data_IF_418750950549
#
_entry.id   IF_418750950549
#
_cell.length_a   1.000
_cell.length_b   1.000
_cell.length_c   1.000
_cell.angle_alpha   90.00
_cell.angle_beta   90.00
_cell.angle_gamma   90.00
#
_symmetry.space_group_name_H-M   'P 1'
#
loop_
_entity.id
_entity.type
_entity.pdbx_description
1 polymer ?
#
# COMPACT_ATOMS: atom_id res chain seq x y z
N UNK A 1 57.35 -5.50 16.88
CA UNK A 1 58.58 -4.99 18.34
C UNK A 1 58.42 -3.92 18.27
N UNK A 2 57.73 -2.51 18.71
CA UNK A 2 57.08 -2.46 20.77
C UNK A 2 55.52 -2.27 20.74
N UNK A 3 54.76 -2.30 21.67
CA UNK A 3 54.29 -1.99 22.97
C UNK A 3 53.46 -0.66 22.94
N UNK A 4 52.36 -0.99 23.42
CA UNK A 4 51.21 -0.68 23.63
C UNK A 4 51.50 0.13 25.19
N UNK A 5 50.99 1.06 25.60
CA UNK A 5 50.41 0.77 26.58
C UNK A 5 49.14 1.25 26.81
N UNK A 6 48.13 1.00 27.60
CA UNK A 6 46.73 1.52 28.27
C UNK A 6 46.83 1.10 29.58
N UNK A 7 46.38 1.85 31.16
CA UNK A 7 45.09 2.88 30.56
C UNK A 7 44.53 3.65 31.79
N UNK A 8 43.63 3.73 31.97
CA UNK A 8 42.48 5.07 32.69
C UNK A 8 42.52 4.39 33.86
N UNK A 9 42.29 5.76 35.07
CA UNK A 9 41.26 5.66 35.59
C UNK A 9 40.46 7.60 36.16
N UNK A 10 39.32 7.88 35.88
CA UNK A 10 39.31 8.51 37.35
C UNK A 10 37.70 9.78 36.59
N UNK A 11 36.28 8.89 36.60
CA UNK A 11 35.48 10.19 36.90
C UNK A 11 34.73 10.22 38.47
N UNK A 12 34.96 11.01 38.74
CA UNK A 12 34.27 11.26 40.13
C UNK A 12 33.71 12.79 40.13
N UNK A 13 32.48 12.73 41.20
CA UNK A 13 31.55 13.85 41.44
C UNK A 13 30.85 15.35 40.26
N UNK A 14 29.75 15.43 40.01
CA UNK A 14 29.71 16.25 41.37
C UNK A 14 27.54 16.11 41.04
N UNK A 15 27.57 16.14 42.55
CA UNK A 15 26.01 16.02 42.74
C UNK A 15 25.44 17.77 43.46
N UNK A 16 24.47 18.51 42.41
CA UNK A 16 24.00 19.55 43.22
C UNK A 16 22.93 19.46 42.24
N UNK A 17 21.93 19.78 43.07
CA UNK A 17 20.90 19.69 44.49
C UNK A 17 20.09 21.20 43.71
N UNK A 18 18.88 21.01 43.13
CA UNK A 18 17.89 21.91 43.37
C UNK A 18 16.76 22.04 43.86
N UNK A 19 16.39 22.07 44.59
CA UNK A 19 15.09 22.45 45.71
C UNK A 19 13.96 23.13 44.84
N UNK A 20 12.52 21.92 44.79
CA UNK A 20 11.68 22.60 43.74
C UNK A 20 10.39 23.10 45.41
N UNK A 21 10.11 23.95 45.72
CA UNK A 21 9.12 24.53 46.46
C UNK A 21 8.05 24.56 46.06
N UNK A 22 7.21 23.50 46.64
CA UNK A 22 5.72 23.36 46.47
C UNK A 22 4.97 24.73 46.97
N UNK A 23 3.78 25.21 46.06
CA UNK A 23 2.90 26.52 46.58
C UNK A 23 1.41 25.56 46.60
N UNK A 24 1.18 25.37 47.84
CA UNK A 24 -0.33 25.20 47.78
C UNK A 24 -0.76 26.45 48.01
N UNK A 25 -2.58 26.51 47.29
CA UNK A 25 -3.34 27.73 47.75
C UNK A 25 -4.65 27.14 47.60
N UNK A 26 -4.89 27.25 49.00
CA UNK A 26 -6.27 27.12 49.33
C UNK A 26 -7.54 28.28 48.67
N UNK A 27 -8.61 27.47 48.84
CA UNK A 27 -9.90 28.61 48.87
C UNK A 27 -10.04 28.69 50.95
N UNK A 28 -11.09 29.32 51.33
CA UNK A 28 -12.92 29.65 50.98
C UNK A 28 -13.40 31.73 50.86
N UNK A 29 -14.71 31.34 51.46
CA UNK A 29 -16.02 31.01 50.78
C UNK A 29 -17.31 32.32 51.10
N UNK A 30 -18.26 32.02 49.76
CA UNK A 30 -19.57 32.12 49.78
C UNK A 30 -20.18 33.43 50.31
N UNK A 31 -21.76 34.32 50.00
CA UNK A 31 -22.72 33.57 49.85
C UNK A 31 -23.77 33.63 48.63
N UNK A 32 -25.07 33.59 48.04
CA UNK A 32 -26.00 32.93 48.66
C UNK A 32 -26.93 33.04 47.43
N UNK A 33 -28.12 32.20 47.91
CA UNK A 33 -29.13 31.00 46.72
C UNK A 33 -30.41 32.05 46.33
N UNK A 34 -31.89 31.16 45.99
CA UNK A 34 -32.16 30.31 45.45
C UNK A 34 -33.02 30.91 44.56
N UNK A 35 -33.55 29.94 43.26
CA UNK A 35 -35.13 29.56 43.41
C UNK A 35 -35.06 28.30 41.86
N UNK A 36 -35.22 26.70 42.31
CA UNK A 36 -36.74 26.18 42.32
C UNK A 36 -37.44 26.30 41.40
N UNK A 37 -37.97 24.88 40.65
CA UNK A 37 -38.92 23.84 39.92
C UNK A 37 -38.62 23.08 39.30
N UNK A 38 -38.55 21.83 39.89
CA UNK A 38 -39.59 20.74 40.16
C UNK A 38 -40.16 19.72 39.29
N UNK A 39 -40.08 18.81 39.49
CA UNK A 39 -40.00 17.34 39.09
C UNK A 39 -42.09 17.21 39.12
N UNK A 40 -42.29 16.64 37.78
CA UNK A 40 -43.66 16.11 38.28
C UNK A 40 -43.67 14.60 37.27
N UNK A 41 -43.84 13.30 37.47
CA UNK A 41 -44.91 12.28 37.34
C UNK A 41 -45.53 12.09 38.63
N UNK A 42 -47.09 12.01 38.30
CA UNK A 42 -47.64 10.17 37.86
C UNK A 42 -48.63 10.58 37.58
N UNK A 43 -49.10 9.43 37.11
CA UNK A 43 -49.73 8.30 37.93
C UNK A 43 -50.56 7.29 36.83
N UNK A 44 -50.64 5.51 37.31
CA UNK A 44 -50.94 4.51 37.03
C UNK A 44 -52.77 4.21 37.19
N UNK A 45 -53.26 3.44 36.23
CA UNK A 45 -54.29 2.63 36.67
C UNK A 45 -55.05 2.35 35.67
N UNK A 46 -55.25 1.01 35.07
CA UNK A 46 -55.92 -0.10 35.48
C UNK A 46 -57.67 0.07 35.17
N UNK A 47 -57.62 -1.27 34.12
CA UNK A 47 -59.09 -2.03 34.50
C UNK A 47 -59.03 -2.86 32.62
N UNK A 48 -58.90 -4.02 33.33
CA UNK A 48 -59.70 -5.44 33.07
C UNK A 48 -60.09 -5.87 31.50
N UNK A 49 -59.44 -7.23 31.56
CA UNK A 49 -59.80 -8.32 31.04
C UNK A 49 -60.96 -8.87 30.53
N UNK A 50 -61.74 -9.26 29.59
CA UNK A 50 -62.50 -10.07 29.24
C UNK A 50 -62.13 -11.15 27.78
N UNK A 51 -62.67 -12.37 28.17
CA UNK A 51 -62.29 -13.29 27.77
C UNK A 51 -63.38 -13.94 26.87
N UNK A 52 -62.46 -14.73 25.49
CA UNK A 52 -63.13 -16.18 25.37
C UNK A 52 -64.45 -16.18 24.38
N UNK A 53 -63.65 -16.99 23.35
CA UNK A 53 -64.86 -17.99 22.29
C UNK A 53 -65.35 -17.39 21.15
N UNK A 54 -65.62 -17.91 20.26
CA UNK A 54 -65.62 -19.04 19.21
C UNK A 54 -66.32 -19.09 17.91
N UNK A 55 -64.87 -19.25 16.72
CA UNK A 55 -65.44 -19.90 15.55
C UNK A 55 -66.39 -19.37 14.76
N UNK A 56 -66.45 -18.92 13.49
CA UNK A 56 -66.98 -20.02 12.19
C UNK A 56 -66.74 -19.56 10.92
N UNK A 57 -66.26 -20.64 10.34
CA UNK A 57 -65.34 -20.31 8.95
C UNK A 57 -67.04 -20.55 7.50
N UNK A 58 -66.65 -19.62 6.12
CA UNK A 58 -66.67 -20.54 5.46
C UNK A 58 -66.61 -19.77 3.86
N UNK A 59 -66.09 -20.06 3.11
CA UNK A 59 -66.22 -19.96 1.68
C UNK A 59 -65.70 -18.69 0.69
N UNK A 60 -64.79 -19.29 -0.43
CA UNK A 60 -64.27 -18.50 -1.96
C UNK A 60 -62.98 -18.32 -1.93
N UNK A 61 -62.15 -18.80 -2.60
CA UNK A 61 -61.93 -19.26 -3.82
C UNK A 61 -61.01 -20.70 -4.42
N UNK A 62 -61.89 -21.42 -4.82
CA UNK A 62 -60.59 -22.80 -5.33
C UNK A 62 -61.22 -22.46 -6.71
N UNK A 63 -60.80 -22.07 -7.95
CA UNK A 63 -61.21 -22.68 -9.16
C UNK A 63 -59.81 -22.00 -10.26
N UNK A 64 -58.71 -22.52 -10.46
CA UNK A 64 -57.68 -22.70 -11.72
C UNK A 64 -56.51 -23.54 -11.60
N UNK A 65 -56.75 -24.72 -11.76
CA UNK A 65 -55.81 -25.66 -11.96
C UNK A 65 -56.36 -26.89 -13.04
N UNK A 66 -56.45 -26.53 -14.02
CA UNK A 66 -55.85 -28.06 -15.10
C UNK A 66 -56.00 -27.31 -16.46
N UNK A 67 -55.40 -26.99 -17.07
CA UNK A 67 -55.09 -27.25 -18.61
C UNK A 67 -53.35 -26.29 -18.54
N UNK A 68 -52.47 -27.04 -19.00
CA UNK A 68 -52.52 -28.04 -19.99
C UNK A 68 -50.73 -28.52 -19.47
N UNK A 69 -50.77 -30.22 -19.95
CA UNK A 69 -49.80 -31.24 -20.46
C UNK A 69 -49.41 -30.73 -21.81
N UNK A 70 -48.52 -31.16 -22.36
CA UNK A 70 -48.13 -31.45 -23.88
C UNK A 70 -47.66 -30.05 -24.34
N UNK A 71 -46.54 -29.77 -24.08
CA UNK A 71 -45.37 -29.87 -25.44
C UNK A 71 -43.88 -29.31 -24.76
N UNK A 72 -43.15 -29.93 -25.20
CA UNK A 72 -42.07 -28.94 -25.15
C UNK A 72 -40.48 -29.61 -23.98
N UNK A 73 -40.01 -30.92 -24.55
CA UNK A 73 -38.78 -30.97 -24.03
C UNK A 73 -37.74 -30.38 -24.85
N UNK A 74 -36.99 -29.56 -24.52
CA UNK A 74 -35.52 -29.23 -24.69
C UNK A 74 -34.95 -28.50 -23.99
N UNK A 75 -34.42 -27.56 -22.69
CA UNK A 75 -33.94 -26.95 -22.00
C UNK A 75 -32.24 -27.91 -21.57
N UNK A 76 -30.81 -27.34 -22.55
CA UNK A 76 -29.94 -28.02 -21.62
C UNK A 76 -29.09 -27.55 -20.54
N UNK A 77 -27.90 -27.95 -19.78
CA UNK A 77 -28.41 -27.14 -18.60
C UNK A 77 -27.80 -26.10 -18.17
N UNK A 78 -28.41 -25.44 -17.24
CA UNK A 78 -28.08 -24.41 -16.99
C UNK A 78 -26.86 -23.67 -16.14
N UNK A 79 -26.52 -22.56 -17.29
CA UNK A 79 -25.17 -21.92 -16.59
C UNK A 79 -25.53 -20.83 -15.81
N UNK A 80 -24.74 -21.13 -14.57
CA UNK A 80 -25.09 -20.58 -13.53
C UNK A 80 -25.29 -18.92 -13.95
N UNK A 81 -25.25 -18.15 -13.75
CA UNK A 81 -24.98 -16.81 -14.02
C UNK A 81 -23.87 -15.65 -13.35
N UNK A 82 -22.98 -15.47 -14.06
CA UNK A 82 -21.59 -15.27 -13.70
C UNK A 82 -21.54 -14.54 -12.30
N UNK A 83 -20.87 -14.94 -11.69
CA UNK A 83 -20.66 -13.94 -9.96
C UNK A 83 -19.87 -12.73 -10.24
N UNK A 84 -21.26 -11.54 -9.94
CA UNK A 84 -20.74 -10.66 -10.25
C UNK A 84 -20.03 -9.52 -9.34
N UNK A 85 -18.99 -10.83 -8.87
CA UNK A 85 -18.14 -10.09 -7.43
C UNK A 85 -16.76 -10.47 -7.87
N UNK A 86 -16.36 -11.14 -8.56
CA UNK A 86 -15.04 -11.80 -9.35
C UNK A 86 -15.00 -10.55 -10.19
N UNK A 87 -14.66 -9.40 -9.95
CA UNK A 87 -13.82 -8.17 -10.99
C UNK A 87 -12.50 -8.92 -10.56
N UNK A 88 -11.77 -9.14 -11.62
CA UNK A 88 -10.48 -9.62 -11.63
C UNK A 88 -9.78 -8.23 -11.74
N UNK A 89 -9.02 -8.08 -10.67
CA UNK A 89 -8.48 -6.69 -10.35
C UNK A 89 -7.35 -6.85 -11.57
N UNK A 90 -7.10 -5.98 -12.99
CA UNK A 90 -5.82 -5.83 -13.15
C UNK A 90 -5.09 -5.88 -12.46
N UNK A 91 -3.82 -6.27 -12.58
CA UNK A 91 -2.76 -5.80 -12.31
C UNK A 91 -1.62 -4.40 -12.03
N UNK A 92 -3.06 -3.31 -12.84
CA UNK A 92 -2.60 -2.38 -13.23
C UNK A 92 -3.94 -1.00 -11.92
N UNK A 93 -4.55 -1.79 -10.89
CA UNK A 93 -5.06 -0.84 -10.45
C UNK A 93 -5.34 -1.00 -8.92
N UNK A 94 -4.05 -1.74 -8.41
CA UNK A 94 -3.21 -1.86 -7.32
C UNK A 94 -2.53 -0.89 -6.95
N UNK A 95 -2.39 0.19 -6.33
CA UNK A 95 -1.45 0.99 -5.70
C UNK A 95 -0.54 0.30 -5.14
N UNK A 96 0.75 0.11 -5.13
CA UNK A 96 1.50 -0.42 -4.63
C UNK A 96 1.56 0.13 -3.04
N UNK A 97 1.87 -0.91 -2.30
CA UNK A 97 2.17 -1.20 -0.94
C UNK A 97 3.12 -1.56 -0.54
N UNK A 98 4.39 -0.43 0.38
CA UNK A 98 5.21 -0.61 0.59
C UNK A 98 5.11 -1.22 2.40
N UNK A 99 5.71 -2.13 2.83
CA UNK A 99 5.90 -2.38 4.41
C UNK A 99 6.98 -1.46 4.96
N UNK A 100 6.60 -1.17 6.18
CA UNK A 100 7.97 -0.11 6.61
C UNK A 100 9.10 -0.83 6.81
N UNK A 101 9.02 -2.15 6.30
CA UNK A 101 10.36 -2.69 6.22
C UNK A 101 11.32 -2.31 4.73
N UNK A 102 10.44 -1.86 3.83
CA UNK A 102 11.02 -1.63 2.88
C UNK A 102 10.29 -2.50 1.68
N UNK A 103 9.83 -3.24 1.54
CA UNK A 103 9.34 -4.52 0.65
C UNK A 103 7.91 -4.15 0.01
N UNK A 104 8.02 -4.63 -1.08
CA UNK A 104 6.61 -4.22 -2.04
C UNK A 104 5.47 -5.65 -1.21
N UNK A 105 4.56 -5.62 -0.93
CA UNK A 105 3.52 -5.94 -0.49
C UNK A 105 2.39 -6.22 -1.17
N UNK A 106 2.53 -5.61 -2.35
CA UNK A 106 1.39 -5.12 -3.07
C UNK A 106 0.70 -7.17 -3.84
N UNK A 107 -0.46 -7.12 -3.70
CA UNK A 107 -0.86 -8.43 -3.57
C UNK A 107 -0.67 -8.94 -4.87
N UNK A 108 -0.24 -9.79 -5.26
CA UNK A 108 0.04 -10.29 -6.80
C UNK A 108 -1.14 -10.93 -7.76
N UNK A 109 -1.59 -10.59 -8.57
CA UNK A 109 -2.57 -11.13 -9.27
C UNK A 109 -2.22 -12.74 -9.42
N UNK A 110 -3.51 -13.80 -9.57
CA UNK A 110 -3.81 -15.02 -9.73
C UNK A 110 -2.81 -15.83 -10.86
N UNK A 111 -2.76 -14.84 -11.90
CA UNK A 111 -1.90 -15.21 -13.34
C UNK A 111 0.05 -15.07 -12.45
N UNK A 112 -0.03 -14.51 -12.00
CA UNK A 112 1.28 -14.47 -11.68
C UNK A 112 1.89 -14.93 -10.59
N UNK A 113 0.86 -15.77 -9.72
CA UNK A 113 1.42 -16.80 -8.51
C UNK A 113 0.89 -17.56 -9.15
N UNK A 114 0.42 -18.34 -10.13
CA UNK A 114 0.35 -19.42 -11.03
C UNK A 114 1.58 -19.91 -11.88
N UNK A 115 2.22 -18.89 -12.12
CA UNK A 115 3.21 -18.96 -13.22
C UNK A 115 4.71 -19.11 -11.97
N UNK A 116 4.60 -18.51 -10.89
CA UNK A 116 5.66 -19.10 -9.51
C UNK A 116 5.24 -20.27 -8.73
N UNK A 117 4.34 -20.56 -8.88
CA UNK A 117 3.75 -21.77 -8.42
C UNK A 117 4.14 -23.48 -9.24
N UNK A 118 4.41 -23.42 -10.64
CA UNK A 118 5.23 -23.98 -11.14
C UNK A 118 6.57 -24.67 -11.17
N UNK A 119 7.05 -23.25 -10.43
CA UNK A 119 8.64 -24.14 -9.29
C UNK A 119 8.32 -25.06 -8.05
N UNK A 120 7.37 -25.02 -7.87
CA UNK A 120 7.10 -25.73 -6.57
C UNK A 120 7.17 -27.49 -6.43
N UNK A 121 7.54 -27.87 -5.57
CA UNK A 121 7.83 -29.21 -5.52
C UNK A 121 5.79 -29.46 -5.04
N UNK A 122 5.51 -30.98 -5.63
CA UNK A 122 3.85 -31.31 -5.44
C UNK A 122 3.02 -30.92 -3.72
N UNK A 123 4.22 -31.04 -3.25
CA UNK A 123 3.91 -30.99 -0.85
C UNK A 123 4.06 -29.52 -0.68
N UNK A 124 4.96 -28.86 -1.68
CA UNK A 124 5.14 -27.03 -1.34
C UNK A 124 3.42 -26.81 -2.08
N UNK A 125 3.19 -26.86 -3.11
CA UNK A 125 1.79 -26.79 -4.01
C UNK A 125 0.90 -27.30 -3.40
N UNK A 126 1.00 -28.27 -2.71
CA UNK A 126 -0.19 -28.77 -1.51
C UNK A 126 -0.39 -27.75 -0.59
N UNK A 127 0.46 -27.94 0.16
CA UNK A 127 0.54 -26.52 1.43
C UNK A 127 0.23 -25.00 1.27
N UNK A 128 1.15 -24.44 0.42
CA UNK A 128 1.01 -23.22 -0.22
C UNK A 128 -0.40 -22.78 -0.69
N UNK A 129 -0.72 -23.81 -2.06
CA UNK A 129 -1.65 -23.24 -2.79
C UNK A 129 -2.93 -23.86 -2.39
N UNK A 130 -3.03 -24.80 -1.38
CA UNK A 130 -4.51 -25.68 -1.52
C UNK A 130 -4.50 -25.83 -0.16
N UNK A 131 -3.73 -25.13 0.84
CA UNK A 131 -4.19 -24.70 2.55
C UNK A 131 -4.05 -26.09 2.72
N UNK A 132 -2.97 -26.75 2.67
CA UNK A 132 -2.24 -28.59 2.91
C UNK A 132 -1.93 -27.72 4.60
N UNK A 133 -1.44 -29.09 4.93
CA UNK A 133 -0.85 -28.31 6.66
C UNK A 133 0.31 -29.85 6.25
N UNK A 134 1.78 -29.74 6.35
CA UNK A 134 2.52 -30.60 6.78
C UNK A 134 2.64 -31.15 8.21
N UNK A 135 2.91 -33.15 8.02
CA UNK A 135 2.40 -33.62 8.96
C UNK A 135 3.91 -33.37 10.01
N UNK A 136 3.31 -33.16 11.26
CA UNK A 136 4.05 -32.53 12.63
C UNK A 136 5.60 -33.67 12.89
N UNK A 137 6.50 -32.84 13.09
CA UNK A 137 8.24 -33.43 13.46
C UNK A 137 8.33 -33.77 11.90
N UNK A 138 7.81 -33.79 10.76
CA UNK A 138 8.31 -33.90 9.28
C UNK A 138 9.26 -32.84 8.79
N UNK A 139 8.74 -31.66 8.95
CA UNK A 139 9.26 -30.34 8.29
C UNK A 139 10.72 -30.21 8.57
N UNK A 140 11.46 -29.60 7.54
CA UNK A 140 13.11 -29.00 7.29
C UNK A 140 13.43 -28.24 8.36
N UNK A 141 12.70 -27.49 8.79
CA UNK A 141 12.51 -26.40 9.78
C UNK A 141 12.50 -26.17 10.96
N UNK A 142 12.07 -26.94 11.51
CA UNK A 142 11.47 -27.79 12.62
C UNK A 142 12.80 -26.80 13.52
N UNK A 143 13.72 -27.48 13.34
CA UNK A 143 14.82 -27.54 14.44
C UNK A 143 16.04 -25.96 14.32
N UNK A 144 15.85 -25.86 12.54
CA UNK A 144 16.73 -24.88 12.13
C UNK A 144 17.03 -24.09 13.43
N UNK A 145 18.34 -23.18 13.43
CA UNK A 145 18.83 -22.42 15.00
C UNK A 145 19.68 -21.84 14.17
N UNK A 146 19.70 -21.41 13.16
CA UNK A 146 21.31 -20.49 12.26
C UNK A 146 20.56 -19.16 12.41
N UNK A 147 21.33 -18.39 12.66
CA UNK A 147 20.62 -17.19 12.41
C UNK A 147 20.59 -16.75 10.93
N UNK A 148 19.43 -15.51 10.75
CA UNK A 148 19.14 -15.43 8.88
C UNK A 148 17.30 -14.79 9.24
N UNK A 149 16.64 -15.03 7.76
CA UNK A 149 15.16 -14.74 7.68
C UNK A 149 14.43 -15.66 6.80
N UNK A 150 13.18 -15.60 7.18
CA UNK A 150 12.46 -17.15 6.48
C UNK A 150 11.33 -16.25 5.37
N UNK A 151 11.96 -16.75 4.13
CA UNK A 151 10.97 -15.82 3.30
C UNK A 151 9.96 -17.00 3.13
N UNK A 152 8.88 -16.16 2.68
CA UNK A 152 8.19 -17.38 1.57
C UNK A 152 8.66 -17.74 0.16
N UNK A 153 8.54 -19.05 0.06
CA UNK A 153 8.67 -20.34 -1.00
C UNK A 153 8.50 -19.80 -2.43
N UNK A 154 7.19 -19.38 -2.33
CA UNK A 154 6.28 -18.47 -3.80
C UNK A 154 7.50 -17.13 -4.06
N UNK A 155 7.36 -16.55 -3.13
CA UNK A 155 7.17 -15.27 -3.95
C UNK A 155 8.52 -14.47 -3.06
N UNK A 156 9.34 -14.82 -2.15
CA UNK A 156 10.75 -14.61 -1.81
C UNK A 156 10.21 -13.76 -1.01
N UNK A 157 9.37 -12.99 -0.45
CA UNK A 157 9.32 -12.04 0.48
C UNK A 157 9.08 -12.37 2.27
N UNK A 158 9.88 -11.70 2.49
CA UNK A 158 10.36 -12.42 3.97
C UNK A 158 9.05 -12.14 5.06
N UNK A 159 9.31 -13.51 5.57
CA UNK A 159 8.23 -13.78 6.91
C UNK A 159 8.51 -13.35 8.09
N UNK A 160 9.76 -14.10 8.46
CA UNK A 160 10.11 -14.47 9.62
C UNK A 160 11.39 -14.41 9.92
N UNK A 161 11.90 -13.63 10.96
CA UNK A 161 13.49 -13.66 11.16
C UNK A 161 13.77 -15.08 12.75
N UNK A 162 15.02 -15.25 12.37
CA UNK A 162 15.73 -16.45 13.38
C UNK A 162 15.47 -15.86 14.92
N UNK A 163 15.39 -14.85 15.18
CA UNK A 163 15.39 -14.01 16.06
C UNK A 163 14.26 -14.65 17.21
N UNK A 164 13.10 -14.43 15.94
CA UNK A 164 11.52 -13.88 16.39
C UNK A 164 11.55 -15.98 16.40
N UNK A 165 12.18 -17.13 16.64
CA UNK A 165 11.85 -18.23 16.16
C UNK A 165 12.12 -18.91 17.65
N UNK A 166 10.89 -19.71 17.87
CA UNK A 166 11.26 -20.69 19.48
C UNK A 166 10.74 -21.84 19.37
N UNK A 167 10.50 -22.83 20.23
CA UNK A 167 10.17 -24.53 20.34
C UNK A 167 8.80 -23.89 21.16
N UNK A 168 7.74 -24.76 20.27
CA UNK A 168 6.65 -24.55 21.06
C UNK A 168 6.64 -25.98 21.64
N UNK A 169 6.99 -26.70 20.85
CA UNK A 169 6.84 -28.46 21.06
C UNK A 169 5.50 -28.90 19.89
N UNK A 170 4.79 -28.05 19.21
CA UNK A 170 3.94 -28.94 18.09
C UNK A 170 4.47 -29.76 17.43
N UNK A 171 5.69 -29.79 16.92
CA UNK A 171 6.03 -30.37 15.62
C UNK A 171 6.18 -29.45 14.43
N UNK A 172 6.22 -28.25 14.24
CA UNK A 172 5.73 -27.42 13.18
C UNK A 172 7.36 -25.61 13.99
N UNK A 173 7.82 -24.98 13.24
CA UNK A 173 8.27 -24.27 13.07
C UNK A 173 7.70 -23.27 13.85
N UNK A 174 8.40 -22.27 14.58
CA UNK A 174 7.23 -21.27 15.26
C UNK A 174 8.00 -20.13 15.90
N UNK A 175 7.18 -18.85 15.40
CA UNK A 175 7.40 -17.91 15.48
C UNK A 175 6.37 -16.87 16.52
N UNK A 176 7.03 -15.80 17.29
CA UNK A 176 6.14 -15.20 17.80
C UNK A 176 6.13 -13.77 17.40
N UNK A 177 6.93 -13.02 16.60
CA UNK A 177 6.54 -12.17 15.87
C UNK A 177 7.19 -12.10 14.27
N UNK A 178 6.11 -12.07 13.34
CA UNK A 178 6.79 -11.42 11.95
C UNK A 178 7.96 -10.59 11.93
N UNK A 179 8.21 -10.50 10.38
CA UNK A 179 9.10 -10.05 9.92
C UNK A 179 8.53 -8.46 9.70
N UNK A 180 7.57 -8.00 9.63
CA UNK A 180 6.72 -6.64 9.41
C UNK A 180 5.25 -7.64 9.20
N UNK A 181 4.65 -6.49 10.32
CA UNK A 181 3.31 -7.14 10.73
C UNK A 181 2.61 -6.63 9.14
N UNK A 182 3.00 -6.08 8.21
CA UNK A 182 2.36 -5.95 6.43
C UNK A 182 3.01 -7.30 6.15
N UNK A 183 3.91 -8.55 6.14
CA UNK A 183 4.20 -9.37 5.23
C UNK A 183 3.23 -10.25 5.33
N UNK A 184 2.32 -10.55 6.74
CA UNK A 184 1.68 -11.60 6.85
C UNK A 184 -0.36 -10.90 6.59
N UNK A 185 -0.86 -11.51 6.39
CA UNK A 185 -2.20 -11.93 6.14
C UNK A 185 -3.08 -12.22 7.27
N UNK A 186 -4.11 -12.34 7.85
CA UNK A 186 -4.63 -12.95 9.19
C UNK A 186 -5.99 -12.90 8.35
N UNK A 187 -6.53 -14.60 8.19
CA UNK A 187 -8.15 -15.07 7.52
C UNK A 187 -8.59 -15.50 9.05
N UNK A 188 -9.68 -15.34 8.95
CA UNK A 188 -10.56 -16.28 9.87
C UNK A 188 -10.99 -17.55 9.11
N UNK A 189 -10.80 -18.40 9.84
CA UNK A 189 -10.91 -20.40 9.16
C UNK A 189 -11.81 -21.12 10.36
N UNK A 190 -12.65 -21.13 9.62
CA UNK A 190 -13.88 -22.22 10.50
C UNK A 190 -13.97 -23.70 10.06
N UNK A 191 -13.22 -23.62 9.73
CA UNK A 191 -12.67 -25.22 8.41
C UNK A 191 -12.60 -26.27 10.01
N UNK A 192 -13.13 -27.14 9.53
CA UNK A 192 -12.57 -28.83 10.87
C UNK A 192 -13.47 -28.46 12.04
N UNK A 193 -14.74 -27.40 12.24
CA UNK A 193 -15.64 -27.46 13.72
C UNK A 193 -14.91 -26.50 14.64
N UNK A 194 -14.09 -25.69 13.95
CA UNK A 194 -12.65 -24.94 14.93
C UNK A 194 -13.19 -23.70 14.17
N UNK A 195 -13.20 -22.99 14.71
CA UNK A 195 -12.39 -21.07 14.41
C UNK A 195 -10.75 -20.84 14.72
N UNK A 196 -9.94 -20.75 14.08
CA UNK A 196 -8.65 -20.63 14.02
C UNK A 196 -8.57 -19.26 12.76
N UNK A 197 -7.23 -18.78 12.72
CA UNK A 197 -6.59 -17.86 12.42
C UNK A 197 -5.22 -18.26 11.53
N UNK A 198 -6.12 -18.65 10.28
CA UNK A 198 -5.28 -19.01 9.22
C UNK A 198 -4.42 -17.74 9.14
N UNK A 199 -3.10 -17.74 8.25
CA UNK A 199 -1.57 -16.76 8.08
C UNK A 199 -0.93 -17.28 6.66
N UNK A 200 -1.66 -16.25 5.89
CA UNK A 200 -1.01 -16.46 4.65
C UNK A 200 0.22 -15.32 4.31
N UNK A 201 1.16 -15.98 3.27
CA UNK A 201 1.37 -14.30 2.93
C UNK A 201 0.78 -13.17 2.12
N UNK A 202 1.07 -12.13 2.67
CA UNK A 202 0.55 -10.68 1.98
C UNK A 202 0.39 -10.59 0.73
N UNK A 203 1.39 -10.93 0.20
CA UNK A 203 2.18 -10.88 -1.19
C UNK A 203 1.38 -11.81 -2.29
N UNK A 204 1.54 -12.81 -2.02
CA UNK A 204 1.23 -14.08 -2.40
C UNK A 204 -0.08 -15.06 -2.62
N UNK A 205 -0.48 -14.34 -1.51
CA UNK A 205 -1.82 -15.08 -0.94
C UNK A 205 -1.39 -17.13 -0.56
N UNK A 206 0.27 -17.43 -0.35
CA UNK A 206 -0.01 -18.33 0.19
C UNK A 206 -0.01 -18.72 1.46
N UNK A 207 -0.18 -19.75 1.65
CA UNK A 207 -1.16 -20.82 3.09
C UNK A 207 0.33 -20.77 3.31
N UNK A 208 0.78 -20.46 4.64
CA UNK A 208 1.51 -20.15 5.88
C UNK A 208 1.47 -21.33 6.64
N UNK A 209 0.32 -21.06 7.33
CA UNK A 209 -0.12 -21.68 9.05
C UNK A 209 -1.20 -21.55 9.81
N UNK A 210 -1.16 -21.23 10.60
CA UNK A 210 -2.24 -20.75 11.75
C UNK A 210 -1.15 -19.82 13.09
N UNK A 211 -1.96 -18.72 13.52
CA UNK A 211 -1.89 -17.85 14.33
C UNK A 211 -2.01 -18.51 15.65
N UNK A 212 -1.91 -18.39 16.65
CA UNK A 212 -2.53 -18.73 18.40
C UNK A 212 -2.24 -17.59 19.28
N UNK A 213 -2.95 -17.47 20.13
CA UNK A 213 -2.54 -16.89 21.27
C UNK A 213 -2.17 -17.08 22.65
N UNK A 214 -1.10 -18.10 22.58
CA UNK A 214 -0.32 -18.64 23.38
C UNK A 214 1.12 -18.75 23.22
N UNK A 215 1.55 -17.65 22.41
CA UNK A 215 2.56 -17.51 22.33
C UNK A 215 3.55 -16.68 23.55
N UNK A 216 4.75 -16.84 23.04
CA UNK A 216 6.03 -16.57 24.69
C UNK A 216 5.65 -14.49 24.36
N UNK A 217 6.08 -14.10 25.68
CA UNK A 217 6.37 -12.77 25.57
C UNK A 217 7.01 -12.32 24.70
N UNK A 218 7.08 -11.02 23.52
CA UNK A 218 6.39 -10.03 24.02
C UNK A 218 5.11 -9.90 23.54
N UNK A 219 5.10 -10.69 22.23
CA UNK A 219 3.23 -10.63 21.85
C UNK A 219 2.26 -11.37 22.15
N UNK A 220 2.93 -12.28 23.05
CA UNK A 220 1.58 -13.56 23.39
C UNK A 220 0.79 -14.55 22.22
N UNK A 221 1.88 -14.19 20.73
CA UNK A 221 1.15 -14.61 19.74
C UNK A 221 2.01 -15.76 19.41
N UNK A 222 1.45 -16.95 18.70
CA UNK A 222 2.66 -18.00 18.19
C UNK A 222 1.98 -18.48 16.58
N UNK A 223 3.29 -17.62 15.62
CA UNK A 223 2.73 -17.79 14.34
C UNK A 223 3.44 -19.49 14.15
N UNK A 224 2.27 -20.27 14.09
CA UNK A 224 2.81 -21.92 13.67
C UNK A 224 2.90 -22.06 12.24
N UNK A 225 4.00 -22.46 11.16
CA UNK A 225 4.49 -22.31 10.33
C UNK A 225 4.48 -23.88 9.77
N UNK A 226 4.18 -24.11 8.24
CA UNK A 226 4.71 -25.17 7.66
C UNK A 226 6.38 -24.75 7.16
N UNK A 227 6.85 -25.53 7.13
CA UNK A 227 8.49 -25.85 6.59
C UNK A 227 8.46 -25.65 5.21
N UNK A 228 7.24 -26.05 4.57
CA UNK A 228 7.24 -25.97 3.13
C UNK A 228 6.72 -24.91 2.41
N UNK A 229 6.43 -23.99 3.16
CA UNK A 229 5.83 -22.51 2.86
C UNK A 229 6.86 -21.38 2.99
N UNK A 230 8.17 -21.84 3.50
CA UNK A 230 9.27 -21.57 3.68
C UNK A 230 10.45 -21.42 3.25
N UNK A 231 11.52 -20.49 2.88
CA UNK A 231 12.89 -20.95 2.51
C UNK A 231 13.95 -20.02 3.62
N UNK A 232 14.72 -20.58 3.94
CA UNK A 232 15.47 -20.58 4.53
C UNK A 232 17.00 -20.14 4.11
N UNK A 233 17.40 -18.35 4.60
CA UNK A 233 18.18 -18.01 3.87
C UNK A 233 19.03 -17.75 4.95
N UNK A 234 20.48 -18.01 5.42
CA UNK A 234 21.48 -18.27 6.56
C UNK A 234 21.98 -16.33 6.03
N UNK A 235 22.13 -15.87 7.29
CA UNK A 235 22.99 -14.77 7.57
C UNK A 235 24.19 -14.67 6.76
N UNK A 236 24.62 -13.84 5.74
CA UNK A 236 25.93 -13.73 5.23
C UNK A 236 25.91 -14.39 3.77
N UNK A 237 24.81 -15.24 3.49
CA UNK A 237 24.45 -15.93 2.11
C UNK A 237 23.80 -14.45 1.35
N UNK A 238 23.86 -14.68 -0.42
CA UNK A 238 23.29 -13.75 -1.04
C UNK A 238 21.85 -13.76 -1.03
N UNK A 239 21.59 -12.72 -0.77
CA UNK A 239 20.12 -12.63 -0.54
C UNK A 239 19.30 -13.22 -1.82
N UNK A 240 18.13 -12.96 -2.53
CA UNK A 240 17.70 -13.49 -3.76
C UNK A 240 17.36 -12.00 -4.01
N UNK A 241 17.04 -11.40 -5.17
CA UNK A 241 16.48 -10.05 -5.33
C UNK A 241 15.25 -9.70 -4.95
N UNK A 242 14.23 -10.64 -5.09
CA UNK A 242 12.73 -10.65 -4.77
C UNK A 242 12.44 -10.34 -3.21
N UNK A 243 13.62 -10.86 -2.27
CA UNK A 243 13.88 -10.72 -1.05
C UNK A 243 14.40 -9.60 -0.39
N UNK A 244 15.08 -8.45 -1.19
CA UNK A 244 16.17 -7.77 -0.67
C UNK A 244 14.81 -6.35 -0.86
N UNK A 245 14.95 -4.91 0.21
CA UNK A 245 14.37 -4.07 0.03
C UNK A 245 14.36 -3.63 -1.07
N UNK A 246 13.35 -2.65 -1.32
CA UNK A 246 13.44 -1.86 -2.36
C UNK A 246 14.72 -0.41 -1.97
N UNK A 247 14.90 -0.23 -3.37
CA UNK A 247 15.72 1.13 -3.15
C UNK A 247 14.66 2.11 -3.56
N UNK A 248 14.54 2.85 -3.03
CA UNK A 248 13.34 3.86 -2.85
C UNK A 248 14.73 5.74 -2.93
N UNK A 249 14.32 6.45 -4.16
CA UNK A 249 13.88 7.70 -4.46
C UNK A 249 12.69 8.48 -4.83
N UNK A 250 13.20 9.71 -4.52
CA UNK A 250 12.07 10.58 -4.88
C UNK A 250 12.09 11.48 -5.88
N UNK A 251 11.63 11.86 -6.89
CA UNK A 251 11.95 13.25 -7.44
C UNK A 251 10.26 14.10 -7.84
N UNK A 252 10.50 15.30 -8.12
CA UNK A 252 9.30 15.96 -8.32
C UNK A 252 9.41 16.73 -10.09
N UNK A 253 8.05 17.23 -10.40
CA UNK A 253 7.97 17.37 -11.15
C UNK A 253 7.13 18.10 -11.39
N UNK A 254 6.60 19.21 -12.10
CA UNK A 254 5.09 20.13 -12.35
C UNK A 254 5.44 20.18 -14.14
N UNK A 255 3.97 20.13 -14.57
CA UNK A 255 3.93 19.93 -16.54
C UNK A 255 2.55 20.35 -17.18
N UNK A 256 2.04 21.17 -16.27
CA UNK A 256 0.79 21.60 -16.43
C UNK A 256 -0.19 20.86 -15.92
N UNK A 257 -1.41 20.72 -16.30
CA UNK A 257 -2.87 20.05 -14.84
C UNK A 257 -1.48 18.83 -14.38
N UNK A 258 -1.64 18.60 -13.00
CA UNK A 258 -0.97 17.38 -12.21
C UNK A 258 -1.43 16.09 -12.73
N UNK A 259 -3.02 15.91 -13.19
CA UNK A 259 -3.81 14.99 -13.01
C UNK A 259 -3.20 13.74 -14.60
N UNK A 260 -2.66 14.94 -15.59
CA UNK A 260 -2.13 14.03 -16.27
C UNK A 260 -0.29 13.78 -16.58
N UNK A 261 0.31 14.88 -15.46
CA UNK A 261 1.50 14.05 -14.89
C UNK A 261 1.87 12.88 -14.46
N UNK A 262 0.79 12.68 -13.33
CA UNK A 262 0.49 11.74 -11.84
C UNK A 262 0.17 10.73 -12.74
N UNK A 263 -0.94 10.58 -14.30
CA UNK A 263 -1.00 9.30 -14.65
C UNK A 263 0.07 9.04 -15.20
N UNK A 264 0.45 9.97 -15.89
CA UNK A 264 1.23 9.13 -16.99
C UNK A 264 3.33 8.69 -15.83
N UNK A 265 3.41 9.16 -15.01
CA UNK A 265 4.22 8.49 -13.75
C UNK A 265 3.97 7.05 -13.36
N UNK A 266 2.47 7.19 -13.34
CA UNK A 266 1.61 5.80 -12.69
C UNK A 266 2.16 4.90 -13.67
N UNK A 267 2.61 5.09 -14.81
CA UNK A 267 2.60 3.68 -15.83
C UNK A 267 3.29 3.75 -16.11
N UNK A 268 4.87 4.10 -15.31
CA UNK A 268 6.23 3.54 -15.56
C UNK A 268 6.89 2.40 -14.65
N UNK A 269 6.85 1.19 -14.86
CA UNK A 269 7.58 0.03 -14.26
C UNK A 269 8.69 0.99 -13.96
N UNK A 270 8.35 0.51 -12.09
CA UNK A 270 9.42 1.00 -11.19
C UNK A 270 9.29 2.28 -10.51
N UNK A 271 7.99 3.29 -10.90
CA UNK A 271 7.28 3.53 -10.34
C UNK A 271 6.70 3.21 -8.84
N UNK A 272 6.86 3.49 -7.85
CA UNK A 272 5.65 2.86 -6.40
C UNK A 272 5.08 3.57 -6.60
N UNK A 273 4.95 5.26 -6.39
CA UNK A 273 3.66 6.18 -5.58
C UNK A 273 4.03 7.44 -6.70
N UNK A 274 2.60 8.04 -6.79
CA UNK A 274 2.76 9.45 -7.54
C UNK A 274 1.63 10.05 -6.30
N UNK A 275 2.05 11.06 -6.31
CA UNK A 275 0.93 12.03 -5.76
C UNK A 275 1.22 13.31 -5.89
N UNK A 276 -0.17 14.14 -6.31
CA UNK A 276 -0.60 15.56 -6.95
C UNK A 276 -0.21 16.35 -5.60
N UNK A 277 0.36 17.36 -6.44
CA UNK A 277 0.19 18.32 -4.90
C UNK A 277 0.66 19.72 -5.37
N UNK A 278 1.80 20.51 -4.45
CA UNK A 278 1.22 21.86 -4.51
C UNK A 278 3.19 22.37 -4.27
N UNK A 279 4.83 23.09 -4.58
CA UNK A 279 5.86 22.71 -4.44
C UNK A 279 5.93 24.27 -5.19
N UNK A 280 6.97 25.43 -4.38
CA UNK A 280 7.65 26.37 -5.12
C UNK A 280 6.96 27.31 -4.54
N UNK A 281 6.18 27.48 -4.11
CA UNK A 281 5.47 28.78 -3.99
C UNK A 281 5.40 29.62 -2.34
N UNK A 282 4.57 30.32 -1.78
CA UNK A 282 5.63 31.19 -1.06
C UNK A 282 4.39 31.03 0.57
N UNK A 283 3.37 30.50 0.44
CA UNK A 283 2.39 29.96 1.14
C UNK A 283 2.26 28.52 1.73
N UNK A 284 1.99 28.67 3.05
CA UNK A 284 2.20 27.19 3.90
C UNK A 284 0.61 26.56 3.19
N UNK A 285 0.34 24.79 3.18
CA UNK A 285 -0.67 24.79 3.28
C UNK A 285 -1.93 24.95 2.56
N UNK A 286 -1.37 25.31 0.88
CA UNK A 286 -2.48 26.01 0.25
C UNK A 286 -3.56 24.86 -0.14
N UNK A 287 -4.68 25.81 -0.14
CA UNK A 287 -5.89 24.98 -1.24
C UNK A 287 -5.39 24.65 -2.68
N UNK A 288 -6.54 24.20 -3.43
CA UNK A 288 -6.58 24.45 -4.83
C UNK A 288 -6.87 25.52 -5.13
N UNK A 289 -8.40 26.05 -4.73
CA UNK A 289 -8.66 27.14 -4.98
C UNK A 289 -8.02 28.44 -4.58
N UNK A 290 -6.98 28.41 -3.65
CA UNK A 290 -5.79 29.50 -3.64
C UNK A 290 -4.68 29.47 -4.65
N UNK A 291 -4.27 28.25 -5.39
CA UNK A 291 -3.65 28.11 -6.23
C UNK A 291 -4.24 28.26 -7.70
N UNK A 292 -5.70 28.52 -8.06
CA UNK A 292 -6.61 28.57 -9.01
C UNK A 292 -6.40 29.97 -9.39
N UNK A 293 -5.84 31.23 -7.93
CA UNK A 293 -5.89 32.33 -8.32
C UNK A 293 -4.66 32.73 -8.59
N UNK A 294 -3.28 32.13 -9.26
CA UNK A 294 -2.23 32.28 -9.58
C UNK A 294 -1.21 33.43 -8.77
N UNK A 295 -1.72 33.63 -7.43
CA UNK A 295 -0.44 34.09 -6.76
C UNK A 295 0.03 33.86 -6.00
N UNK A 296 -0.70 33.03 -5.63
CA UNK A 296 0.58 32.31 -4.42
C UNK A 296 2.07 31.82 -4.47
N UNK A 297 2.63 31.56 -5.89
CA UNK A 297 3.43 31.21 -6.83
C UNK A 297 3.99 29.66 -6.60
N UNK A 298 2.88 28.88 -6.64
CA UNK A 298 3.19 27.45 -6.19
C UNK A 298 2.85 27.03 -8.00
N UNK A 299 3.56 26.02 -7.99
CA UNK A 299 3.29 24.63 -9.56
C UNK A 299 2.43 24.02 -8.95
N UNK A 300 1.51 23.31 -9.49
CA UNK A 300 1.06 22.44 -10.30
C UNK A 300 2.11 21.21 -10.42
N UNK A 301 2.56 20.26 -8.93
CA UNK A 301 3.87 19.58 -9.00
C UNK A 301 2.97 17.98 -8.65
N UNK A 302 4.11 17.03 -8.99
CA UNK A 302 3.53 15.43 -8.32
C UNK A 302 4.89 15.51 -7.98
N UNK A 303 4.68 14.08 -6.91
CA UNK A 303 5.90 13.59 -6.19
C UNK A 303 5.91 12.21 -6.38
N UNK A 304 7.12 11.74 -7.49
CA UNK A 304 7.24 10.70 -7.76
C UNK A 304 8.29 9.87 -6.87
N UNK A 305 7.72 8.85 -6.33
CA UNK A 305 8.60 7.46 -5.50
C UNK A 305 8.77 6.24 -6.60
N UNK A 306 9.95 6.36 -6.36
CA UNK A 306 10.60 4.64 -7.41
C UNK A 306 11.98 4.23 -7.25
N UNK A 307 11.64 3.25 -7.75
CA UNK A 307 12.96 2.33 -7.37
C UNK A 307 14.23 2.34 -8.50
N UNK A 308 15.42 3.12 -7.68
CA UNK A 308 16.65 3.22 -9.22
C UNK A 308 16.68 1.99 -9.77
N UNK A 309 16.49 1.01 -8.93
CA UNK A 309 17.21 -0.33 -9.87
C UNK A 309 16.10 -0.70 -10.77
N UNK A 310 14.90 -0.15 -11.21
CA UNK A 310 14.05 -0.83 -12.26
C UNK A 310 13.95 0.80 -13.01
N UNK A 311 13.88 2.02 -12.72
CA UNK A 311 14.00 3.05 -13.70
C UNK A 311 15.02 4.03 -12.70
N UNK A 312 15.98 4.50 -13.74
CA UNK A 312 16.79 5.80 -12.97
C UNK A 312 15.67 7.12 -13.14
N UNK A 313 16.46 7.85 -12.36
CA UNK A 313 16.04 9.57 -12.33
C UNK A 313 16.51 9.47 -13.82
N UNK A 314 17.32 9.59 -14.62
CA UNK A 314 17.31 10.04 -16.02
C UNK A 314 16.56 10.14 -16.77
N UNK A 315 15.67 8.90 -16.69
CA UNK A 315 14.67 7.71 -17.69
C UNK A 315 13.43 8.83 -17.41
N UNK A 316 13.40 9.39 -16.06
CA UNK A 316 12.25 9.45 -15.20
C UNK A 316 12.19 11.25 -16.06
N UNK A 317 13.19 11.79 -16.14
CA UNK A 317 13.47 13.46 -16.61
C UNK A 317 12.99 13.23 -18.12
N UNK A 318 13.68 12.65 -18.90
CA UNK A 318 13.65 12.33 -20.42
C UNK A 318 12.03 11.90 -20.70
N UNK A 319 11.70 10.87 -19.79
CA UNK A 319 9.78 10.74 -19.72
C UNK A 319 9.61 12.18 -19.60
N UNK A 320 9.86 12.92 -18.92
CA UNK A 320 8.70 14.35 -18.75
C UNK A 320 8.90 15.29 -19.65
N UNK A 321 10.11 15.56 -19.79
CA UNK A 321 10.32 16.47 -21.06
C UNK A 321 9.76 16.33 -22.29
N UNK A 322 9.29 14.82 -22.67
CA UNK A 322 8.53 14.20 -23.91
C UNK A 322 6.82 14.00 -23.87
N UNK A 323 6.31 14.16 -22.03
CA UNK A 323 5.62 13.66 -22.01
C UNK A 323 4.41 15.22 -21.71
N UNK A 324 5.21 16.53 -21.75
CA UNK A 324 4.34 17.84 -21.55
C UNK A 324 5.06 18.63 -22.77
N UNK A 325 4.10 19.59 -23.66
CA UNK A 325 5.45 20.70 -23.90
C UNK A 325 6.59 21.50 -23.28
N UNK A 326 7.46 21.45 -23.10
CA UNK A 326 8.42 21.90 -21.96
C UNK A 326 8.84 23.45 -22.57
N UNK A 327 8.38 23.84 -23.59
CA UNK A 327 8.47 25.31 -24.48
C UNK A 327 7.51 26.35 -24.34
N UNK A 328 6.69 26.00 -23.26
CA UNK A 328 5.58 27.18 -23.14
C UNK A 328 5.64 27.45 -21.16
N UNK A 329 5.94 29.00 -21.47
CA UNK A 329 6.05 29.56 -20.44
C UNK A 329 4.66 29.73 -19.67
N UNK A 330 4.72 29.29 -18.23
CA UNK A 330 3.73 29.79 -17.34
C UNK A 330 2.09 28.60 -18.05
N UNK A 331 2.13 27.88 -19.24
CA UNK A 331 1.15 27.10 -19.23
C UNK A 331 1.39 25.89 -20.05
N UNK A 332 0.38 25.15 -20.04
CA UNK A 332 0.44 24.18 -20.92
C UNK A 332 -0.55 23.93 -21.27
N UNK A 333 -0.56 23.46 -22.77
CA UNK A 333 -1.86 23.67 -23.67
C UNK A 333 -3.46 24.83 -23.45
N UNK A 334 -4.55 24.40 -23.02
CA UNK A 334 -5.17 25.58 -22.90
C UNK A 334 -5.62 25.77 -21.51
N UNK A 335 -4.17 25.40 -20.50
CA UNK A 335 -4.39 25.55 -19.01
C UNK A 335 -3.14 26.86 -18.57
N UNK A 336 -3.67 28.02 -18.23
CA UNK A 336 -2.76 29.51 -18.21
C UNK A 336 -2.62 29.41 -16.94
N UNK A 337 -1.47 30.43 -16.70
CA UNK A 337 -1.09 30.37 -15.42
C UNK A 337 0.41 29.72 -14.85
N UNK A 338 0.80 30.85 -13.67
CA UNK A 338 2.35 30.05 -13.41
C UNK A 338 2.41 28.75 -12.66
N UNK A 339 0.91 28.55 -12.16
CA UNK A 339 0.74 26.87 -12.01
C UNK A 339 1.08 25.51 -12.79
N UNK A 340 0.67 26.15 -13.76
CA UNK A 340 1.57 25.23 -14.96
C UNK A 340 2.27 24.88 -15.80
N UNK A 341 3.43 26.00 -15.10
CA UNK A 341 4.54 25.90 -15.57
C UNK A 341 5.59 24.79 -15.51
N UNK A 342 6.09 24.70 -16.54
CA UNK A 342 7.12 23.36 -16.27
C UNK A 342 8.61 23.31 -15.72
N UNK A 343 8.69 22.65 -14.52
CA UNK A 343 9.51 22.70 -13.34
C UNK A 343 9.99 20.98 -13.27
N UNK A 344 11.24 20.72 -12.77
CA UNK A 344 12.13 19.96 -12.11
C UNK A 344 12.43 20.28 -10.93
N UNK A 345 11.94 19.17 -9.90
CA UNK A 345 12.61 20.23 -8.48
C UNK A 345 13.19 19.14 -7.93
N UNK A 346 14.93 19.05 -7.62
CA UNK A 346 15.41 18.11 -7.55
C UNK A 346 15.87 17.52 -5.79
N UNK A 347 16.45 16.44 -5.27
CA UNK A 347 16.56 16.17 -4.10
C UNK A 347 18.34 15.67 -4.38
N UNK A 348 18.89 16.70 -3.65
CA UNK A 348 20.30 16.71 -3.98
C UNK A 348 20.72 17.23 -5.21
N UNK A 349 22.24 17.14 -5.03
CA UNK A 349 23.51 18.09 -5.95
C UNK A 349 23.14 16.94 -7.45
N UNK A 350 23.02 15.45 -7.30
CA UNK A 350 23.49 14.36 -8.16
C UNK A 350 21.91 14.63 -9.22
N UNK A 351 20.82 14.50 -8.66
CA UNK A 351 19.14 15.04 -9.41
C UNK A 351 19.44 16.10 -10.07
N UNK A 352 19.92 17.39 -9.47
CA UNK A 352 20.27 18.72 -9.91
C UNK A 352 20.84 18.05 -11.26
N UNK A 353 22.10 17.94 -11.42
CA UNK A 353 23.55 17.64 -12.13
C UNK A 353 22.59 16.52 -13.39
N UNK A 354 22.18 15.63 -13.42
CA UNK A 354 21.46 14.78 -14.13
C UNK A 354 20.22 15.58 -14.93
N UNK A 355 19.53 16.10 -14.20
CA UNK A 355 18.03 17.10 -14.57
C UNK A 355 18.92 18.09 -15.31
N UNK A 356 19.40 19.07 -15.27
CA UNK A 356 20.21 19.77 -16.16
C UNK A 356 20.70 19.13 -17.16
N UNK A 357 21.42 18.09 -17.15
CA UNK A 357 22.22 17.37 -18.37
C UNK A 357 21.28 16.67 -19.36
N UNK A 358 20.27 16.05 -18.82
CA UNK A 358 19.14 15.37 -19.77
C UNK A 358 18.32 16.70 -20.09
N UNK A 359 17.87 18.02 -20.09
CA UNK A 359 17.49 18.74 -20.21
C UNK A 359 18.56 19.66 -21.34
N UNK A 360 19.80 19.61 -21.62
CA UNK A 360 20.38 19.91 -22.47
C UNK A 360 20.72 19.23 -23.30
N UNK A 361 20.61 18.03 -23.45
CA UNK A 361 20.71 16.84 -24.50
C UNK A 361 19.00 16.67 -25.19
N UNK A 362 18.04 16.75 -24.48
CA UNK A 362 16.37 16.91 -24.85
C UNK A 362 16.39 18.25 -25.74
N UNK A 363 16.99 19.24 -25.34
CA UNK A 363 16.77 20.79 -25.85
C UNK A 363 17.93 20.96 -27.54
N UNK A 364 19.23 19.85 -27.34
CA UNK A 364 19.67 19.65 -28.46
C UNK A 364 19.09 18.91 -29.94
N UNK A 365 17.77 18.19 -29.14
CA UNK A 365 17.23 17.07 -30.20
C UNK A 365 16.47 18.49 -31.42
N UNK A 366 16.01 17.84 -32.35
CA UNK A 366 15.41 17.76 -33.58
C UNK A 366 14.24 18.32 -33.34
N UNK A 367 13.44 17.60 -32.49
CA UNK A 367 12.08 18.20 -31.99
C UNK A 367 12.10 19.22 -31.86
N UNK A 368 12.76 19.78 -30.67
CA UNK A 368 13.43 21.56 -30.10
C UNK A 368 13.94 22.10 -30.67
N UNK A 369 14.44 22.21 -32.02
CA UNK A 369 14.87 22.74 -33.03
C UNK A 369 14.25 24.37 -33.11
N UNK A 370 14.83 25.53 -32.75
CA UNK A 370 13.88 26.70 -32.80
C UNK A 370 13.31 26.75 -31.61
N UNK A 371 12.86 26.23 -30.89
CA UNK A 371 11.70 26.05 -29.55
C UNK A 371 12.53 25.94 -28.14
N UNK A 372 13.01 27.07 -27.54
CA UNK A 372 13.67 26.66 -26.57
C UNK A 372 12.86 26.11 -25.42
N UNK A 373 13.53 25.09 -24.56
CA UNK A 373 13.15 24.73 -23.37
C UNK A 373 12.94 25.67 -21.89
N UNK A 374 12.01 25.74 -21.81
CA UNK A 374 11.75 26.70 -20.44
C UNK A 374 11.64 26.07 -19.03
N UNK A 375 11.33 24.97 -19.31
CA UNK A 375 11.46 24.26 -17.98
C UNK A 375 12.43 24.58 -16.88
N UNK A 376 12.09 25.17 -15.33
CA UNK A 376 12.85 25.17 -14.74
C UNK A 376 13.74 24.21 -13.85
N UNK A 377 14.84 24.18 -13.17
CA UNK A 377 15.23 23.07 -12.64
C UNK A 377 16.22 23.88 -11.51
N UNK A 378 16.05 22.83 -10.14
CA UNK A 378 15.71 23.67 -8.91
C UNK A 378 15.86 23.39 -7.74
N UNK A 379 16.62 23.24 -7.06
CA UNK A 379 16.30 22.41 -5.45
C UNK A 379 14.65 22.36 -4.90
N UNK A 380 14.21 21.09 -4.46
CA UNK A 380 12.93 20.85 -4.14
C UNK A 380 12.96 22.06 -2.64
N UNK A 381 12.13 22.43 -2.85
CA UNK A 381 10.92 23.12 -1.57
C UNK A 381 10.08 22.39 -1.40
N UNK A 382 9.15 23.09 0.17
CA UNK A 382 8.43 21.74 0.95
C UNK A 382 7.11 21.57 -0.09
N UNK A 383 7.15 20.56 0.25
CA UNK A 383 5.76 19.87 -1.15
C UNK A 383 4.62 19.39 -0.03
N UNK A 384 3.60 20.57 -0.35
CA UNK A 384 1.92 20.32 -0.08
C UNK A 384 0.96 19.16 -0.74
N UNK A 385 0.76 18.12 -0.50
CA UNK A 385 0.22 17.46 -1.00
C UNK A 385 -1.35 18.27 -1.13
N UNK A 386 -1.88 17.64 -2.40
CA UNK A 386 -3.48 18.17 -2.91
C UNK A 386 -4.60 17.53 -2.16
N UNK A 387 -5.57 17.68 -1.98
CA UNK A 387 -6.34 17.34 -2.05
C UNK A 387 -6.84 15.53 -2.24
N UNK A 388 -7.43 14.79 -1.67
CA UNK A 388 -8.14 13.66 -2.05
C UNK A 388 -8.41 13.63 -3.07
N UNK A 389 -9.24 14.40 -3.26
CA UNK A 389 -10.34 14.50 -5.01
C UNK A 389 -8.95 14.52 -6.22
N UNK A 390 -8.03 15.27 -6.02
CA UNK A 390 -7.40 14.93 -7.00
C UNK A 390 -6.56 13.80 -7.17
N UNK A 391 -6.18 13.19 -6.30
CA UNK A 391 -5.28 12.15 -6.50
C UNK A 391 -5.97 10.84 -7.39
N UNK A 392 -5.20 9.84 -7.82
CA UNK A 392 -5.66 9.25 -8.88
C UNK A 392 -6.31 9.98 -9.97
N UNK A 393 -7.06 10.86 -10.50
CA UNK A 393 -8.00 11.10 -10.52
C UNK A 393 -8.66 10.46 -12.52
N UNK A 394 -7.51 10.47 -13.14
CA UNK A 394 -8.07 10.00 -14.10
C UNK A 394 -7.77 8.48 -14.16
N UNK A 395 -7.17 7.84 -13.10
CA UNK A 395 -7.37 6.36 -13.14
C UNK A 395 -8.76 6.16 -12.59
N UNK A 396 -9.43 7.31 -11.66
CA UNK A 396 -10.78 7.03 -11.40
C UNK A 396 -11.83 6.85 -12.18
N UNK A 397 -11.54 8.46 -13.31
CA UNK A 397 -12.53 9.10 -14.01
C UNK A 397 -12.56 8.30 -15.16
N UNK A 398 -11.13 8.09 -16.05
CA UNK A 398 -11.12 7.30 -17.10
C UNK A 398 -10.99 8.71 -18.19
N UNK A 399 -10.73 10.06 -17.74
CA UNK A 399 -11.02 11.42 -18.59
C UNK A 399 -9.88 11.83 -19.43
N UNK A 400 -9.57 11.97 -20.63
CA UNK A 400 -8.73 12.10 -21.15
C UNK A 400 -7.47 13.67 -20.26
N UNK A 401 -6.67 13.68 -20.68
CA UNK A 401 -6.04 14.59 -20.56
C UNK A 401 -4.67 15.63 -21.92
N UNK A 402 -3.91 16.16 -21.12
CA UNK A 402 -3.01 17.31 -22.35
C UNK A 402 -1.55 16.36 -22.95
N UNK A 403 -1.17 14.95 -21.65
CA UNK A 403 -0.40 14.37 -21.88
C UNK A 403 0.47 13.59 -23.12
N UNK A 404 1.47 13.31 -23.61
CA UNK A 404 1.71 12.42 -24.71
C UNK A 404 2.32 11.62 -24.67
N UNK A 405 1.93 9.89 -23.74
CA UNK A 405 2.21 9.31 -23.26
C UNK A 405 3.28 8.44 -24.28
N UNK A 406 2.81 7.97 -25.64
CA UNK A 406 3.96 7.39 -26.45
C UNK A 406 4.54 7.54 -26.86
N UNK A 407 4.77 9.24 -26.71
CA UNK A 407 6.15 9.61 -27.04
C UNK A 407 7.60 9.65 -26.08
N UNK A 408 6.56 9.59 -24.92
CA UNK A 408 7.28 10.08 -23.45
C UNK A 408 8.08 8.59 -23.16
N UNK A 409 7.53 7.67 -23.24
CA UNK A 409 8.07 6.12 -23.23
C UNK A 409 8.93 5.66 -24.20
N UNK A 410 8.94 6.16 -25.55
CA UNK A 410 9.69 5.81 -26.61
C UNK A 410 11.30 6.81 -26.14
N UNK A 411 10.70 8.02 -26.27
CA UNK A 411 11.80 9.14 -25.71
C UNK A 411 12.27 8.51 -24.39
N UNK A 412 12.45 8.48 -23.42
CA UNK A 412 12.87 7.80 -22.08
C UNK A 412 13.40 6.05 -22.18
N UNK A 413 13.09 5.34 -23.62
CA UNK A 413 13.42 3.78 -23.44
C UNK A 413 12.83 3.30 -22.55
N UNK A 414 11.47 3.67 -22.23
CA UNK A 414 10.96 2.95 -21.19
C UNK A 414 9.83 1.75 -21.47
N UNK A 415 9.46 1.15 -21.14
CA UNK A 415 8.26 -0.38 -21.99
C UNK A 415 7.35 0.10 -21.02
N UNK A 416 5.99 0.26 -21.39
CA UNK A 416 5.06 0.73 -20.45
C UNK A 416 4.30 -0.49 -19.89
N UNK A 417 3.96 -0.74 -18.75
CA UNK A 417 2.96 -1.51 -17.85
C UNK A 417 2.29 -2.56 -18.52
N UNK A 418 2.49 -3.73 -18.78
CA UNK A 418 1.40 -4.18 -19.07
C UNK A 418 1.68 -5.05 -21.03
N UNK A 419 2.88 -4.32 -21.63
CA UNK A 419 3.36 -4.86 -22.76
C UNK A 419 4.29 -6.21 -22.92
N UNK A 420 4.19 -6.79 -22.63
CA UNK A 420 5.21 -7.68 -23.16
C UNK A 420 5.56 -7.94 -24.39
N UNK A 421 6.66 -8.06 -24.69
CA UNK A 421 7.02 -8.02 -26.00
C UNK A 421 6.85 -9.62 -26.60
N UNK A 422 5.98 -9.58 -27.45
CA UNK A 422 5.25 -10.96 -28.34
C UNK A 422 7.12 -11.04 -28.83
N UNK A 423 7.93 -12.31 -27.90
CA UNK A 423 8.98 -12.89 -29.16
C UNK A 423 8.20 -13.56 -30.50
N UNK A 424 8.99 -12.92 -31.43
CA UNK A 424 8.69 -13.33 -32.74
C UNK A 424 9.35 -14.65 -32.69
#
# INVERSE_FOLDING_TARGET
MRRVPDPTPGYRRNRQGSEFRTVENSLPPHPGSPSTYSIHRPNSGLHRSTALRLSFTISLFIAAALAVILLGVAAGPGQTPPDRNASTMTDRDSKKQISSAGFDVTPLSRAKVEVLAKKLTPEQYRITQNAGTEQAFCGTLLDNKKDGMYVCVVCGLPLFKSEHKFISGTGWPSFFNPFDPAHVAEKRDDTLGMTRIEINCARCDSHLGHVFPDGPPPTGRRFCLNSESLEFIEEGQEVPAESRPLSIETGYFAGGCFWGVEYGFQQIPGVISVDSGYQQGKIDDPTYKQICNGDTGHAESVKVVFDPAKVSYEKLVRFFLHLHDPTQLNRQGPDFGTQYRSGIYTVGAEQLATAQRVKAEVQAASLFKGRRIVTEVEPAEKFWIAEDYHQDYIANTGRSCHVTLPAAFKAADIMPSGTSKASN
#
